data_IF_734331474928
#
_entry.id   IF_734331474928
#
_cell.length_a   1.000
_cell.length_b   1.000
_cell.length_c   1.000
_cell.angle_alpha   90.00
_cell.angle_beta   90.00
_cell.angle_gamma   90.00
#
_symmetry.space_group_name_H-M   'P 1'
#
loop_
_entity.id
_entity.type
_entity.pdbx_description
1 polymer ?
#
# COMPACT_ATOMS: atom_id res chain seq x y z
N UNK A 1 -71.66 -23.37 5.97
CA UNK A 1 -70.22 -23.69 6.30
C UNK A 1 -69.52 -22.78 5.04
N UNK A 2 -68.89 -21.90 5.49
CA UNK A 2 -67.95 -20.46 5.11
C UNK A 2 -66.64 -21.24 4.51
N UNK A 3 -66.05 -20.67 3.64
CA UNK A 3 -64.70 -20.12 3.18
C UNK A 3 -64.36 -19.73 2.15
N UNK A 4 -64.68 -18.77 1.50
CA UNK A 4 -64.37 -17.99 0.22
C UNK A 4 -62.51 -17.63 0.48
N UNK A 5 -61.89 -18.31 0.09
CA UNK A 5 -60.25 -18.57 -0.08
C UNK A 5 -60.03 -17.37 -1.18
N UNK A 6 -59.48 -16.38 -0.86
CA UNK A 6 -58.77 -14.71 -1.31
C UNK A 6 -57.45 -14.87 -2.44
N UNK A 7 -57.73 -14.39 -3.83
CA UNK A 7 -56.78 -13.74 -4.48
C UNK A 7 -55.51 -12.93 -3.91
N UNK A 8 -54.46 -13.45 -3.42
CA UNK A 8 -53.71 -12.72 -3.59
C UNK A 8 -51.95 -12.56 -4.56
N UNK A 9 -51.91 -11.98 -5.51
CA UNK A 9 -50.94 -11.07 -5.37
C UNK A 9 -49.57 -12.22 -6.05
N UNK A 10 -48.89 -11.73 -6.91
CA UNK A 10 -47.70 -11.12 -7.64
C UNK A 10 -46.61 -11.41 -6.56
N UNK A 11 -45.67 -12.36 -7.13
CA UNK A 11 -44.28 -12.83 -6.63
C UNK A 11 -43.41 -12.49 -7.54
N UNK A 12 -43.40 -11.16 -7.97
CA UNK A 12 -42.14 -10.50 -8.73
C UNK A 12 -41.16 -10.46 -7.84
N UNK A 13 -40.43 -11.58 -7.92
CA UNK A 13 -39.00 -12.27 -7.59
C UNK A 13 -38.22 -11.31 -8.00
N UNK A 14 -37.81 -10.28 -6.82
CA UNK A 14 -37.19 -9.29 -7.11
C UNK A 14 -35.44 -9.47 -7.93
N UNK A 15 -35.37 -8.87 -8.91
CA UNK A 15 -33.61 -9.02 -9.62
C UNK A 15 -33.55 -8.26 -8.55
N UNK A 16 -32.61 -9.05 -7.69
CA UNK A 16 -31.81 -8.24 -6.62
C UNK A 16 -30.48 -7.77 -7.13
N UNK A 17 -30.26 -6.62 -7.76
CA UNK A 17 -29.49 -5.85 -8.72
C UNK A 17 -27.76 -5.83 -8.30
N UNK A 18 -27.08 -7.21 -8.93
CA UNK A 18 -25.70 -7.00 -8.26
C UNK A 18 -24.78 -6.18 -8.76
N UNK A 19 -25.22 -4.89 -8.87
CA UNK A 19 -24.54 -4.26 -9.96
C UNK A 19 -24.04 -2.61 -9.08
N UNK A 20 -24.21 -2.37 -8.15
CA UNK A 20 -23.34 -1.64 -7.29
C UNK A 20 -22.26 -1.77 -6.57
N UNK A 21 -21.42 -2.58 -6.24
CA UNK A 21 -20.42 -3.27 -5.61
C UNK A 21 -19.20 -3.56 -7.27
N UNK A 22 -19.99 -4.06 -8.41
CA UNK A 22 -18.91 -3.61 -9.25
C UNK A 22 -18.18 -2.41 -9.91
N UNK A 23 -18.99 -1.48 -9.84
CA UNK A 23 -18.72 -0.19 -10.40
C UNK A 23 -17.79 0.60 -9.20
N UNK A 24 -17.97 0.58 -8.08
CA UNK A 24 -16.88 0.85 -6.94
C UNK A 24 -15.73 0.25 -7.25
N UNK A 25 -15.36 -1.31 -7.40
CA UNK A 25 -14.55 -1.79 -7.44
C UNK A 25 -13.80 -1.76 -8.77
N UNK A 26 -14.91 -1.88 -9.93
CA UNK A 26 -13.91 -1.21 -11.50
C UNK A 26 -13.07 0.51 -11.14
N UNK A 27 -14.07 1.23 -10.37
CA UNK A 27 -13.85 2.81 -10.40
C UNK A 27 -12.40 2.59 -9.29
N UNK A 28 -11.81 1.93 -8.95
CA UNK A 28 -11.13 1.80 -7.79
C UNK A 28 -9.79 1.41 -8.65
N UNK A 29 -10.20 0.07 -9.03
CA UNK A 29 -9.22 -0.56 -10.60
C UNK A 29 -9.05 0.67 -10.94
N UNK A 30 -9.38 1.17 -11.99
CA UNK A 30 -9.56 2.19 -12.74
C UNK A 30 -8.54 3.48 -11.93
N UNK A 31 -8.46 3.80 -11.13
CA UNK A 31 -7.97 5.34 -10.24
C UNK A 31 -6.66 4.59 -9.80
N UNK A 32 -6.46 3.15 -9.38
CA UNK A 32 -5.44 2.14 -9.29
C UNK A 32 -4.30 2.34 -10.27
N UNK A 33 -5.12 2.35 -11.73
CA UNK A 33 -4.16 1.87 -13.23
C UNK A 33 -3.58 3.24 -13.11
N UNK A 34 -4.53 4.46 -13.18
CA UNK A 34 -4.19 5.64 -13.22
C UNK A 34 -3.32 6.11 -12.51
N UNK A 35 -2.62 5.97 -11.61
CA UNK A 35 -1.76 6.22 -10.66
C UNK A 35 -0.86 5.45 -10.91
N UNK A 36 -0.60 4.61 -11.04
CA UNK A 36 0.24 3.88 -11.01
C UNK A 36 0.65 3.97 -12.66
N UNK A 37 0.36 4.48 -13.68
CA UNK A 37 0.90 4.43 -15.15
C UNK A 37 1.43 6.52 -14.85
N UNK A 38 0.69 6.72 -14.33
CA UNK A 38 0.82 8.48 -13.85
C UNK A 38 2.07 8.46 -12.99
N UNK A 39 2.15 7.75 -12.29
CA UNK A 39 3.68 6.96 -11.23
C UNK A 39 4.92 7.14 -12.20
N UNK A 40 4.79 6.01 -13.31
CA UNK A 40 5.43 5.07 -13.87
C UNK A 40 5.61 6.31 -14.85
N UNK A 41 5.23 7.11 -15.56
CA UNK A 41 5.31 7.86 -16.53
C UNK A 41 5.58 9.11 -15.97
N UNK A 42 5.67 9.59 -14.67
CA UNK A 42 6.23 10.98 -14.60
C UNK A 42 7.80 10.14 -13.60
N UNK A 43 7.91 9.62 -13.14
CA UNK A 43 9.28 8.12 -13.23
C UNK A 43 10.33 8.20 -14.16
N UNK A 44 10.00 8.03 -15.61
CA UNK A 44 10.16 7.94 -16.66
C UNK A 44 10.99 9.40 -16.95
N UNK A 45 10.40 10.21 -17.17
CA UNK A 45 10.20 12.06 -17.11
C UNK A 45 11.30 12.02 -16.25
N UNK A 46 11.40 12.04 -15.01
CA UNK A 46 12.20 12.54 -13.99
C UNK A 46 14.11 11.98 -14.39
N UNK A 47 13.64 10.73 -14.91
CA UNK A 47 15.37 10.09 -15.35
C UNK A 47 15.71 10.78 -16.45
N UNK A 48 15.21 11.09 -17.40
CA UNK A 48 15.48 11.93 -18.25
C UNK A 48 15.91 13.61 -17.98
N UNK A 49 15.00 13.94 -17.07
CA UNK A 49 15.29 15.53 -16.72
C UNK A 49 16.54 15.64 -15.80
N UNK A 50 17.27 14.50 -14.95
CA UNK A 50 17.94 14.38 -13.70
C UNK A 50 19.44 13.62 -14.38
N UNK A 51 19.44 12.36 -15.87
CA UNK A 51 20.88 12.04 -16.17
C UNK A 51 20.75 10.79 -14.94
N UNK A 52 19.99 10.59 -14.44
CA UNK A 52 20.46 9.25 -13.49
C UNK A 52 20.38 8.27 -13.67
N UNK A 53 21.90 7.48 -13.40
CA UNK A 53 22.01 6.44 -13.08
C UNK A 53 21.23 5.14 -13.28
N UNK A 54 21.23 3.96 -13.87
CA UNK A 54 20.43 2.62 -14.57
C UNK A 54 19.58 2.04 -13.13
N UNK A 55 20.47 2.56 -12.18
CA UNK A 55 19.84 2.25 -10.47
C UNK A 55 19.55 3.32 -9.63
N UNK A 56 19.82 4.27 -10.18
CA UNK A 56 19.38 5.99 -8.92
C UNK A 56 18.24 6.17 -9.23
N UNK A 57 17.64 6.80 -8.24
CA UNK A 57 16.81 7.05 -8.14
C UNK A 57 16.35 8.67 -7.57
N UNK A 58 16.25 9.85 -7.86
CA UNK A 58 16.08 11.14 -6.70
C UNK A 58 14.11 10.86 -6.07
N UNK A 59 13.61 10.68 -4.98
CA UNK A 59 12.58 10.53 -4.59
C UNK A 59 12.23 11.82 -3.85
N UNK A 60 11.55 12.58 -3.98
CA UNK A 60 10.83 13.26 -2.95
C UNK A 60 10.36 12.36 -1.78
N UNK A 61 10.58 13.16 -0.36
CA UNK A 61 10.06 12.61 0.38
C UNK A 61 8.26 12.23 0.26
N UNK A 62 7.87 13.60 0.46
CA UNK A 62 6.36 12.94 -0.10
C UNK A 62 5.80 12.62 -1.43
N UNK A 63 6.99 11.88 -2.09
CA UNK A 63 6.16 10.40 -2.76
C UNK A 63 6.43 9.85 -2.86
N UNK A 64 7.16 9.55 -1.24
CA UNK A 64 7.63 8.16 -0.79
C UNK A 64 5.78 7.98 -0.08
N UNK A 65 5.38 8.77 -0.02
CA UNK A 65 3.75 8.35 0.97
C UNK A 65 3.11 8.23 0.09
N UNK A 66 3.43 8.21 -1.65
CA UNK A 66 1.67 7.58 -2.04
C UNK A 66 1.61 6.43 -2.31
N UNK A 67 2.90 5.60 -2.06
CA UNK A 67 2.43 3.78 -1.89
C UNK A 67 1.66 3.62 -1.05
N UNK A 68 2.48 3.50 0.22
CA UNK A 68 1.67 3.49 1.33
C UNK A 68 -0.08 4.08 1.28
N UNK A 69 -0.58 4.75 0.83
CA UNK A 69 -1.92 5.38 0.86
C UNK A 69 -2.27 4.71 -0.19
N UNK A 70 -1.88 4.49 -1.68
CA UNK A 70 -2.48 3.61 -2.31
C UNK A 70 -1.94 2.06 -1.96
N UNK A 71 -1.83 1.62 -1.26
CA UNK A 71 -1.82 0.45 -0.61
C UNK A 71 -2.98 0.60 0.39
N UNK A 72 -3.15 1.13 1.32
CA UNK A 72 -4.04 1.60 2.09
C UNK A 72 -5.51 1.84 1.68
N UNK A 73 -5.43 2.22 0.47
CA UNK A 73 -7.14 2.18 -0.11
C UNK A 73 -7.69 1.25 -0.59
N UNK A 74 -6.51 -0.29 -1.11
CA UNK A 74 -6.69 -1.32 -2.22
C UNK A 74 -7.26 -2.12 -0.84
N UNK A 75 -6.74 -2.00 0.02
CA UNK A 75 -6.86 -2.79 0.57
C UNK A 75 -8.07 -2.88 1.84
N UNK A 76 -7.92 -1.49 1.96
CA UNK A 76 -9.22 -1.24 3.14
C UNK A 76 -10.54 -2.18 2.69
N UNK A 77 -10.62 -1.70 1.59
CA UNK A 77 -12.18 -2.55 1.44
C UNK A 77 -12.14 -3.82 1.35
N UNK A 78 -11.20 -4.54 1.85
CA UNK A 78 -10.95 -6.61 1.74
C UNK A 78 -10.85 -6.47 3.57
N UNK A 79 -10.01 -5.49 3.87
CA UNK A 79 -9.86 -5.59 5.38
C UNK A 79 -11.27 -5.22 6.13
N UNK A 80 -11.84 -4.31 5.84
CA UNK A 80 -13.82 -3.98 6.19
C UNK A 80 -14.28 -4.56 6.21
N UNK A 81 -14.00 -5.81 4.88
CA UNK A 81 -14.73 -7.30 5.08
C UNK A 81 -14.46 -8.36 6.12
N UNK A 82 -13.57 -8.42 6.20
CA UNK A 82 -12.64 -9.54 7.00
C UNK A 82 -12.77 -8.98 8.59
N UNK A 83 -13.25 -7.40 8.93
CA UNK A 83 -13.72 -7.11 10.40
C UNK A 83 -14.90 -7.37 10.67
N UNK A 84 -16.02 -7.91 9.72
CA UNK A 84 -17.00 -7.81 9.91
C UNK A 84 -17.66 -8.98 9.87
N UNK A 85 -16.37 -9.95 9.36
CA UNK A 85 -16.84 -11.30 9.35
C UNK A 85 -16.66 -12.25 11.09
N UNK A 86 -15.55 -11.70 11.41
CA UNK A 86 -15.43 -11.68 13.05
C UNK A 86 -14.03 -11.51 13.91
N UNK A 87 -13.92 -11.72 15.35
CA UNK A 87 -13.09 -11.38 15.88
C UNK A 87 -11.74 -12.01 15.84
N UNK A 88 -12.07 -12.86 15.44
CA UNK A 88 -10.62 -13.54 14.41
C UNK A 88 -9.67 -13.21 13.70
N UNK A 89 -10.54 -12.39 12.60
CA UNK A 89 -9.93 -11.44 11.82
C UNK A 89 -9.32 -10.14 12.90
N UNK A 90 -9.63 -9.52 13.75
CA UNK A 90 -9.14 -8.68 14.37
C UNK A 90 -7.80 -8.79 14.67
N UNK A 91 -7.77 -10.07 15.43
CA UNK A 91 -6.56 -10.95 16.10
C UNK A 91 -5.37 -11.08 15.23
N UNK A 92 -6.18 -11.55 13.78
CA UNK A 92 -4.95 -11.29 12.66
C UNK A 92 -4.70 -10.02 12.00
N UNK A 93 -5.46 -9.24 11.76
CA UNK A 93 -4.99 -8.18 11.50
C UNK A 93 -4.02 -7.83 12.27
N UNK A 94 -4.29 -7.44 13.89
CA UNK A 94 -3.24 -7.15 14.92
C UNK A 94 -1.95 -7.65 14.50
N UNK A 95 -2.21 -8.83 14.71
CA UNK A 95 -1.11 -9.77 14.30
C UNK A 95 0.16 -9.06 13.13
N UNK A 96 -0.67 -9.35 11.92
CA UNK A 96 -0.23 -8.76 10.92
C UNK A 96 0.72 -7.35 11.10
N UNK A 97 -0.33 -6.85 11.74
CA UNK A 97 0.27 -5.36 11.73
C UNK A 97 1.19 -5.15 12.37
N UNK A 98 1.53 -5.51 13.68
CA UNK A 98 2.65 -5.87 14.04
C UNK A 98 4.16 -6.00 13.66
N UNK A 99 3.62 -7.39 13.19
CA UNK A 99 5.08 -8.00 12.17
C UNK A 99 5.28 -7.01 11.00
N UNK A 100 4.25 -6.38 10.42
CA UNK A 100 4.74 -5.51 9.34
C UNK A 100 5.00 -3.94 9.93
N UNK A 101 4.83 -3.90 11.03
CA UNK A 101 5.30 -2.55 11.62
C UNK A 101 7.29 -2.53 11.74
N UNK A 102 7.13 -4.18 12.51
CA UNK A 102 8.72 -4.56 12.75
C UNK A 102 9.60 -4.52 10.84
N UNK A 103 9.02 -5.59 10.37
CA UNK A 103 9.66 -5.41 9.06
C UNK A 103 10.14 -3.86 8.52
N UNK A 104 8.91 -2.95 7.96
CA UNK A 104 8.85 -1.75 7.84
C UNK A 104 10.04 -0.51 8.52
N UNK A 105 10.51 -1.06 10.01
CA UNK A 105 10.98 -0.08 10.70
C UNK A 105 12.38 -0.56 10.39
N UNK A 106 12.57 -2.38 9.95
CA UNK A 106 13.75 -2.72 10.13
C UNK A 106 14.31 -2.30 8.44
N UNK A 107 13.82 -2.49 7.27
CA UNK A 107 14.08 -2.65 6.20
C UNK A 107 14.15 -0.30 6.16
N UNK A 108 13.54 0.15 6.45
CA UNK A 108 13.69 1.18 6.48
C UNK A 108 14.90 1.78 7.30
N UNK A 109 15.76 1.07 8.36
CA UNK A 109 16.75 1.34 8.47
C UNK A 109 17.78 0.81 7.63
N UNK A 110 17.47 -0.38 7.70
CA UNK A 110 18.71 -0.78 6.24
C UNK A 110 19.26 0.13 4.48
N UNK A 111 17.76 0.62 4.39
CA UNK A 111 17.23 1.25 3.33
C UNK A 111 18.50 3.52 3.40
N UNK A 112 18.18 3.12 4.69
CA UNK A 112 18.60 4.54 5.00
C UNK A 112 20.43 4.32 5.41
N UNK A 113 20.90 2.95 5.83
CA UNK A 113 22.31 2.69 5.51
C UNK A 113 22.55 2.75 4.34
N UNK A 114 22.08 2.70 2.92
CA UNK A 114 22.29 2.77 1.97
C UNK A 114 21.76 3.97 1.28
N UNK A 115 21.30 4.86 1.54
CA UNK A 115 21.01 6.17 1.17
C UNK A 115 22.09 7.07 0.85
N UNK A 116 22.11 7.68 0.13
CA UNK A 116 23.03 9.28 -0.42
C UNK A 116 22.51 10.15 -0.26
N UNK A 117 22.46 11.38 0.00
CA UNK A 117 22.42 13.07 0.40
C UNK A 117 23.53 13.41 -1.21
N UNK A 118 21.93 13.60 -2.15
CA UNK A 118 22.42 14.79 -3.08
C UNK A 118 21.42 15.78 -2.52
N UNK A 119 22.03 17.03 -2.12
CA UNK A 119 21.50 18.43 -2.03
C UNK A 119 19.89 17.93 -0.92
N UNK A 120 19.10 18.43 -1.33
CA UNK A 120 18.02 18.19 -0.88
C UNK A 120 17.21 16.94 -1.14
N UNK A 121 17.14 15.94 -1.68
CA UNK A 121 17.17 14.52 -2.18
C UNK A 121 18.10 13.61 -1.58
N UNK A 122 17.08 12.48 -1.25
CA UNK A 122 17.63 11.18 -0.62
C UNK A 122 18.21 10.03 -2.50
N UNK A 123 19.07 10.08 -3.00
CA UNK A 123 19.07 8.76 -4.18
C UNK A 123 18.61 7.41 -3.59
N UNK A 124 17.94 6.50 -3.58
CA UNK A 124 17.88 5.67 -3.09
C UNK A 124 17.92 4.55 -4.22
N UNK A 125 19.11 3.66 -4.33
CA UNK A 125 19.05 2.31 -5.12
C UNK A 125 17.74 1.32 -5.15
N UNK A 126 17.27 1.07 -5.86
CA UNK A 126 16.07 0.46 -6.24
C UNK A 126 16.51 -0.82 -5.79
N UNK A 127 15.68 -1.65 -4.74
CA UNK A 127 16.18 -2.64 -4.65
C UNK A 127 14.79 -3.95 -5.37
N UNK A 128 15.28 -4.87 -5.77
CA UNK A 128 14.54 -5.63 -6.56
C UNK A 128 12.94 -6.29 -5.77
N UNK A 129 14.00 -6.19 -4.22
CA UNK A 129 12.87 -6.90 -3.74
C UNK A 129 11.36 -5.94 -3.01
N UNK A 130 10.88 -4.49 -3.83
CA UNK A 130 9.93 -3.74 -3.31
C UNK A 130 9.08 -4.64 -4.96
N UNK A 131 9.44 -4.54 -6.14
CA UNK A 131 9.28 -5.30 -6.52
C UNK A 131 8.42 -6.94 -6.31
N UNK A 132 9.15 -7.42 -5.73
CA UNK A 132 8.98 -8.70 -5.45
C UNK A 132 7.13 -8.81 -4.38
N UNK A 133 7.66 -8.22 -2.95
CA UNK A 133 6.40 -7.54 -2.65
C UNK A 133 5.11 -7.48 -3.14
N UNK A 134 5.25 -6.30 -4.11
CA UNK A 134 4.33 -5.99 -5.00
C UNK A 134 3.56 -7.13 -5.34
N UNK A 135 4.26 -8.16 -6.25
CA UNK A 135 3.92 -9.46 -7.07
C UNK A 135 3.42 -10.16 -6.21
N UNK A 136 4.39 -10.47 -4.70
CA UNK A 136 3.63 -11.35 -4.15
C UNK A 136 2.28 -10.82 -3.07
N UNK A 137 2.08 -9.49 -2.69
CA UNK A 137 0.75 -8.92 -2.48
C UNK A 137 -0.61 -9.16 -3.28
N UNK A 138 0.09 -8.80 -4.60
CA UNK A 138 -1.53 -9.16 -5.66
C UNK A 138 -1.74 -11.12 -5.71
N UNK A 139 -0.84 -11.17 -5.58
CA UNK A 139 -1.01 -12.91 -5.73
C UNK A 139 -1.60 -13.34 -4.41
N UNK A 140 -1.86 -13.01 -3.32
CA UNK A 140 -2.13 -13.46 -2.04
C UNK A 140 -3.57 -12.57 -2.26
N UNK A 141 -3.71 -11.45 -2.82
CA UNK A 141 -5.20 -10.73 -2.90
C UNK A 141 -5.35 -11.65 -4.07
N UNK A 142 -5.20 -12.36 -4.94
CA UNK A 142 -6.06 -13.18 -6.29
C UNK A 142 -6.22 -14.74 -5.72
N UNK A 143 -5.40 -14.75 -4.56
CA UNK A 143 -5.68 -16.39 -3.81
C UNK A 143 -7.07 -16.32 -3.40
N UNK A 144 -7.06 -15.26 -1.99
CA UNK A 144 -7.74 -14.67 -1.10
C UNK A 144 -9.41 -14.58 -2.02
N UNK A 145 -9.14 -13.70 -3.05
CA UNK A 145 -10.72 -13.90 -3.76
C UNK A 145 -11.11 -15.14 -4.20
N UNK A 146 -10.23 -16.05 -4.44
CA UNK A 146 -10.78 -17.66 -5.11
C UNK A 146 -11.28 -18.34 -3.74
N UNK A 147 -10.41 -18.19 -2.59
CA UNK A 147 -10.92 -18.93 -1.28
C UNK A 147 -12.00 -17.96 -0.53
N UNK A 148 -12.50 -16.86 -1.02
CA UNK A 148 -13.79 -16.25 -0.14
C UNK A 148 -14.76 -16.88 -0.29
N UNK A 149 -15.33 -17.77 -0.81
CA UNK A 149 -16.01 -18.88 -0.49
C UNK A 149 -16.45 -19.31 1.02
N UNK A 150 -15.55 -19.61 1.64
CA UNK A 150 -15.37 -20.36 2.98
C UNK A 150 -15.03 -19.17 4.00
N UNK A 151 -15.94 -18.53 5.16
CA UNK A 151 -15.61 -17.01 5.69
C UNK A 151 -14.96 -17.42 7.04
N UNK A 152 -14.32 -18.75 7.17
CA UNK A 152 -13.74 -18.84 8.69
C UNK A 152 -12.87 -19.98 8.44
N UNK A 153 -12.33 -20.26 6.90
CA UNK A 153 -11.06 -20.84 6.79
C UNK A 153 -9.46 -20.19 7.53
N UNK A 154 -8.77 -21.08 7.96
CA UNK A 154 -7.57 -20.92 8.21
C UNK A 154 -6.25 -19.66 7.40
N UNK A 155 -7.11 -20.26 6.39
CA UNK A 155 -6.75 -19.35 4.60
C UNK A 155 -6.87 -17.90 4.86
N UNK A 156 -8.42 -17.49 5.07
CA UNK A 156 -9.00 -16.51 5.38
C UNK A 156 -8.04 -15.38 6.47
N UNK A 157 -8.26 -15.77 7.59
CA UNK A 157 -7.59 -15.69 8.93
C UNK A 157 -5.83 -15.04 8.17
N UNK A 158 -4.85 -15.76 7.18
CA UNK A 158 -3.89 -15.89 7.26
C UNK A 158 -3.68 -14.96 5.90
N UNK A 159 -4.60 -14.55 5.15
CA UNK A 159 -4.32 -13.55 4.18
C UNK A 159 -5.03 -12.69 5.06
N UNK A 160 -5.50 -11.82 5.78
CA UNK A 160 -5.79 -10.89 6.69
C UNK A 160 -4.45 -9.98 7.24
N UNK A 161 -3.80 -11.35 8.22
CA UNK A 161 -2.56 -11.08 8.72
C UNK A 161 -1.31 -10.79 7.76
N UNK A 162 -1.49 -11.46 6.42
CA UNK A 162 -0.51 -10.73 4.90
C UNK A 162 -0.60 -9.32 4.70
N UNK A 163 -2.13 -9.32 4.18
CA UNK A 163 -2.65 -7.76 3.89
C UNK A 163 -2.16 -7.02 5.09
N UNK A 164 -2.84 -6.61 6.21
CA UNK A 164 -2.44 -5.90 7.29
C UNK A 164 -0.56 -5.74 7.30
N UNK A 165 -0.08 -7.00 7.97
CA UNK A 165 1.49 -6.84 7.76
C UNK A 165 2.07 -5.78 6.89
N UNK A 166 1.61 -6.19 5.12
CA UNK A 166 1.79 -5.96 3.88
C UNK A 166 1.86 -3.77 3.84
N UNK A 167 0.60 -3.81 4.83
CA UNK A 167 0.18 -2.45 4.67
C UNK A 167 0.95 -1.42 5.66
N UNK A 168 0.97 -1.89 6.69
CA UNK A 168 1.80 -1.73 7.95
C UNK A 168 3.13 -2.19 7.83
N UNK A 169 3.82 -2.04 7.23
CA UNK A 169 5.08 -2.36 6.61
C UNK A 169 5.57 -0.99 5.96
N UNK A 170 4.87 -0.92 4.86
CA UNK A 170 4.72 0.46 3.94
C UNK A 170 5.03 1.66 4.75
N UNK A 171 3.78 1.51 5.35
CA UNK A 171 3.41 2.96 6.60
C UNK A 171 5.10 3.04 7.22
N UNK A 172 5.14 2.10 8.19
CA UNK A 172 6.09 2.27 8.68
C UNK A 172 7.38 2.95 8.78
N UNK A 173 7.70 1.69 6.88
CA UNK A 173 8.99 2.22 6.54
C UNK A 173 8.82 3.99 5.94
N UNK A 174 8.08 4.01 5.29
CA UNK A 174 7.58 5.84 5.07
C UNK A 174 8.20 6.79 5.92
N UNK A 175 7.16 6.32 7.26
CA UNK A 175 6.66 6.99 8.75
C UNK A 175 8.83 7.40 8.69
N UNK A 176 9.75 6.22 9.11
CA UNK A 176 10.80 5.60 9.34
C UNK A 176 11.39 6.59 8.53
N UNK A 177 11.45 6.86 7.53
CA UNK A 177 12.53 7.17 6.71
C UNK A 177 12.04 8.64 6.61
N UNK A 178 10.81 9.17 6.72
CA UNK A 178 10.78 10.79 6.98
C UNK A 178 11.01 11.39 8.26
N UNK A 179 10.89 10.55 9.48
CA UNK A 179 11.33 11.20 10.80
C UNK A 179 12.66 11.47 10.95
N UNK A 180 13.29 10.39 10.04
CA UNK A 180 15.25 10.20 10.20
C UNK A 180 15.37 11.61 9.61
N UNK A 181 14.33 11.50 8.42
CA UNK A 181 15.34 12.30 7.00
C UNK A 181 15.33 14.13 8.01
N UNK A 182 13.75 14.11 9.02
CA UNK A 182 13.87 15.35 9.08
C UNK A 182 14.91 15.61 10.59
N UNK A 183 14.90 14.12 11.09
CA UNK A 183 16.18 15.01 12.56
C UNK A 183 17.84 15.20 12.13
N UNK A 184 17.96 14.60 10.58
CA UNK A 184 19.28 14.80 10.08
C UNK A 184 19.38 16.41 9.47
N UNK A 185 18.43 16.79 9.22
CA UNK A 185 18.44 18.35 8.40
C UNK A 185 18.89 19.26 9.95
N UNK A 186 18.22 18.76 11.24
CA UNK A 186 18.50 19.73 12.35
C UNK A 186 19.84 20.04 12.82
N UNK A 187 20.57 18.70 12.54
CA UNK A 187 21.98 18.97 12.81
C UNK A 187 23.01 19.63 12.03
N UNK A 188 22.56 19.94 10.78
CA UNK A 188 23.49 20.60 9.63
C UNK A 188 23.38 22.44 10.05
N UNK A 189 24.21 22.78 10.74
CA UNK A 189 24.26 24.27 10.88
C UNK A 189 24.02 24.77 9.44
N UNK A 190 23.30 25.93 9.23
CA UNK A 190 23.05 26.89 7.87
C UNK A 190 24.46 27.16 7.16
N UNK A 191 25.79 27.08 8.06
CA UNK A 191 26.77 28.12 7.86
C UNK A 191 27.79 27.29 7.25
N UNK A 192 27.58 25.77 7.30
CA UNK A 192 29.11 24.89 6.33
C UNK A 192 29.07 25.37 5.01
N UNK A 193 28.22 25.75 4.36
CA UNK A 193 28.47 26.14 2.88
C UNK A 193 29.52 26.85 2.47
N UNK A 194 30.28 27.37 3.52
CA UNK A 194 31.98 27.78 3.08
C UNK A 194 32.90 27.67 2.63
N UNK A 195 32.58 25.95 2.72
CA UNK A 195 33.96 25.00 3.14
C UNK A 195 34.56 24.54 1.57
N UNK A 196 33.67 25.12 0.63
CA UNK A 196 34.16 24.39 -0.84
C UNK A 196 34.51 24.96 -2.15
N UNK A 197 35.26 25.93 -1.28
CA UNK A 197 36.47 26.83 -2.31
C UNK A 197 37.82 26.68 -1.40
N UNK A 198 38.40 25.57 -1.93
CA UNK A 198 39.84 24.92 -2.26
C UNK A 198 39.85 23.64 -2.24
N UNK A 199 40.37 22.59 -3.38
CA UNK A 199 41.85 23.19 -3.70
C UNK A 199 41.93 22.70 -5.27
N UNK A 200 42.56 23.58 -5.99
CA UNK A 200 43.40 23.49 -7.41
C UNK A 200 43.23 22.17 -8.08
#
# INVERSE_FOLDING_TARGET
MSAAATVGTTALASSGAPAENGVVEVVALTVLLALAGWSFWRRRALRRRYHLGHRERAVRLQQQWLEPVVAVVVVAGVLAKDVAAGSAHLVALAVGGVVGAVLGVLRGRYLLGRARRVGNRLVLERTWQEVLLLVVLVVLQMVQRELSTESTSALALVSTALLSAGVVESVARVTYLTVRARTATTQDPPGSAAGLGRTT
#
